data_IF_971696962070
#
_entry.id   IF_971696962070
#
_cell.length_a   1.000
_cell.length_b   1.000
_cell.length_c   1.000
_cell.angle_alpha   90.00
_cell.angle_beta   90.00
_cell.angle_gamma   90.00
#
_symmetry.space_group_name_H-M   'P 1'
#
loop_
_entity.id
_entity.type
_entity.pdbx_description
1 polymer ?
#
# COMPACT_ATOMS: atom_id res chain seq x y z
N UNK A 1 4.99 26.31 -3.30
CA UNK A 1 4.92 25.90 -2.41
C UNK A 1 4.66 24.45 -2.43
N UNK A 2 5.21 23.95 -1.47
CA UNK A 2 5.32 22.35 -0.76
C UNK A 2 4.06 21.80 -0.02
N UNK A 3 4.03 21.03 -0.55
CA UNK A 3 2.09 20.53 0.07
C UNK A 3 2.80 19.85 1.72
N UNK A 4 1.98 19.96 2.69
CA UNK A 4 2.09 19.50 4.18
C UNK A 4 2.35 18.19 3.86
N UNK A 5 2.43 17.47 4.53
CA UNK A 5 2.77 15.85 4.72
C UNK A 5 0.65 15.70 5.03
N UNK A 6 0.10 16.34 5.95
CA UNK A 6 -1.17 16.08 5.93
C UNK A 6 -1.88 16.18 4.31
N UNK A 7 -2.07 17.20 3.74
CA UNK A 7 -2.42 17.43 2.56
C UNK A 7 -1.74 16.07 1.47
N UNK A 8 -0.89 16.17 1.52
CA UNK A 8 -0.08 15.10 0.98
C UNK A 8 -1.00 13.79 0.98
N UNK A 9 -1.09 13.43 2.22
CA UNK A 9 -2.19 12.42 2.67
C UNK A 9 -3.55 12.60 2.18
N UNK A 10 -4.44 13.26 2.36
CA UNK A 10 -5.48 13.47 2.35
C UNK A 10 -5.96 13.42 0.74
N UNK A 11 -4.39 13.59 -0.17
CA UNK A 11 -4.87 13.70 -1.83
C UNK A 11 -4.98 12.17 -2.36
N UNK A 12 -3.54 11.74 -1.57
CA UNK A 12 -3.44 10.19 -2.22
C UNK A 12 -4.10 8.80 -1.53
N UNK A 13 -4.77 9.60 -0.15
CA UNK A 13 -5.81 8.40 1.02
C UNK A 13 -6.51 7.43 -0.28
N UNK A 14 -6.97 7.70 -0.74
CA UNK A 14 -8.23 6.71 -1.68
C UNK A 14 -7.15 5.95 -2.95
N UNK A 15 -6.21 6.75 -3.36
CA UNK A 15 -5.45 6.13 -4.55
C UNK A 15 -4.36 4.62 -3.69
N UNK A 16 -3.97 5.51 -2.77
CA UNK A 16 -3.43 4.38 -1.30
C UNK A 16 -4.07 3.30 -1.41
N UNK A 17 -5.21 2.96 -0.69
CA UNK A 17 -5.97 2.18 -0.56
C UNK A 17 -6.59 1.54 -1.38
N UNK A 18 -7.04 1.98 -2.79
CA UNK A 18 -7.09 0.99 -3.79
C UNK A 18 -6.23 0.38 -4.57
N UNK A 19 -5.21 1.11 -4.20
CA UNK A 19 -3.68 0.14 -5.13
C UNK A 19 -2.92 -1.16 -4.09
N UNK A 20 -3.84 -0.75 -2.74
CA UNK A 20 -3.41 -1.90 -1.33
C UNK A 20 -4.02 -3.07 -1.61
N UNK A 21 -5.52 -2.49 -2.34
CA UNK A 21 -6.65 -3.59 -2.34
C UNK A 21 -5.90 -4.34 -3.31
N UNK A 22 -5.78 -3.70 -4.50
CA UNK A 22 -4.90 -4.97 -5.53
C UNK A 22 -4.32 -5.36 -5.41
N UNK A 23 -2.62 -4.84 -4.67
CA UNK A 23 -2.16 -5.80 -4.61
C UNK A 23 -2.35 -6.99 -3.82
N UNK A 24 -3.20 -6.26 -2.92
CA UNK A 24 -3.77 -7.68 -1.58
C UNK A 24 -4.58 -8.81 -2.50
N UNK A 25 -5.30 -8.18 -3.34
CA UNK A 25 -6.00 -9.14 -4.17
C UNK A 25 -5.31 -10.60 -5.18
N UNK A 26 -3.61 -10.51 -5.35
CA UNK A 26 -2.94 -11.20 -5.57
C UNK A 26 -2.94 -12.05 -5.07
N UNK A 27 -2.22 -11.85 -3.57
CA UNK A 27 -1.94 -13.24 -2.38
C UNK A 27 -2.97 -14.14 -3.19
N UNK A 28 -4.01 -14.66 -2.86
CA UNK A 28 -4.47 -15.56 -3.20
C UNK A 28 -3.86 -16.67 -4.45
N UNK A 29 -3.53 -15.92 -5.70
CA UNK A 29 -3.15 -15.96 -6.37
C UNK A 29 -1.09 -16.57 -6.67
N UNK A 30 -0.77 -15.83 -5.80
CA UNK A 30 0.82 -15.92 -5.99
C UNK A 30 1.36 -16.44 -4.64
N UNK A 31 0.26 -16.83 -3.52
CA UNK A 31 0.88 -17.28 -2.38
C UNK A 31 1.88 -17.22 -1.72
N UNK A 32 3.24 -18.25 -1.72
CA UNK A 32 4.19 -18.20 -1.09
C UNK A 32 5.13 -17.10 -1.45
N UNK A 33 5.18 -16.84 -3.08
CA UNK A 33 5.33 -15.67 -3.94
C UNK A 33 5.11 -14.37 -3.76
N UNK A 34 4.08 -14.23 -2.90
CA UNK A 34 3.10 -13.06 -2.54
C UNK A 34 4.45 -12.45 -2.42
N UNK A 35 4.69 -12.36 -1.00
CA UNK A 35 5.76 -11.31 -0.62
C UNK A 35 6.94 -10.30 -1.52
N UNK A 36 7.61 -11.49 -1.88
CA UNK A 36 8.44 -10.94 -2.80
C UNK A 36 7.90 -10.07 -3.58
N UNK A 37 7.09 -10.45 -4.16
CA UNK A 37 6.06 -9.49 -5.56
C UNK A 37 5.84 -8.42 -4.99
N UNK A 38 5.17 -8.31 -3.93
CA UNK A 38 4.63 -6.82 -3.57
C UNK A 38 5.51 -6.25 -2.92
N UNK A 39 6.85 -6.57 -2.64
CA UNK A 39 7.71 -5.79 -2.04
C UNK A 39 8.04 -5.25 -3.34
N UNK A 40 8.42 -6.10 -4.45
CA UNK A 40 9.04 -5.32 -5.75
C UNK A 40 8.28 -4.40 -6.14
N UNK A 41 6.47 -4.57 -6.22
CA UNK A 41 5.73 -3.54 -6.39
C UNK A 41 6.20 -2.38 -5.53
N UNK A 42 6.08 -2.26 -4.43
CA UNK A 42 6.50 -1.05 -3.50
C UNK A 42 7.54 -0.43 -3.63
N UNK A 43 8.33 -1.04 -3.79
CA UNK A 43 9.81 -0.17 -4.43
C UNK A 43 9.72 0.21 -5.79
N UNK A 44 8.79 0.12 -6.53
CA UNK A 44 8.81 0.69 -7.90
C UNK A 44 7.53 2.30 -7.76
N UNK A 45 7.25 1.92 -6.61
CA UNK A 45 6.17 2.86 -6.63
C UNK A 45 7.30 4.85 -6.22
N UNK A 46 6.44 5.62 -6.64
CA UNK A 46 7.27 7.11 -6.70
C UNK A 46 6.00 7.78 -6.09
N UNK A 47 6.32 8.70 -5.38
CA UNK A 47 7.17 9.15 -4.64
C UNK A 47 6.95 8.47 -3.45
N UNK A 48 8.17 7.77 -2.13
CA UNK A 48 8.83 7.38 -1.52
C UNK A 48 7.33 7.54 -0.42
N UNK A 49 6.67 8.63 -0.15
CA UNK A 49 5.73 9.07 0.52
C UNK A 49 4.51 8.02 0.36
N UNK A 50 4.75 8.22 -0.75
CA UNK A 50 2.97 7.20 -1.33
C UNK A 50 3.56 6.08 -1.25
N UNK A 51 3.98 5.38 -1.58
CA UNK A 51 4.68 4.01 -1.34
C UNK A 51 4.54 3.26 0.36
N UNK A 52 4.75 4.61 1.52
CA UNK A 52 4.72 4.43 2.38
C UNK A 52 3.21 4.00 2.94
N UNK A 53 2.61 4.90 2.26
CA UNK A 53 1.42 4.89 2.41
C UNK A 53 0.15 3.48 1.93
N UNK A 54 1.15 3.37 0.91
CA UNK A 54 0.41 1.63 0.20
C UNK A 54 0.51 0.89 1.30
N UNK A 55 2.04 0.94 1.59
CA UNK A 55 2.67 -0.33 2.20
C UNK A 55 2.22 -0.54 3.96
N UNK A 56 1.53 0.65 4.75
CA UNK A 56 0.55 1.39 5.63
C UNK A 56 -0.83 0.70 5.75
N UNK A 57 -1.46 0.77 4.07
CA UNK A 57 -2.84 0.16 3.61
C UNK A 57 -2.47 -1.33 3.81
N UNK A 58 -1.14 -1.81 3.03
CA UNK A 58 -1.33 -3.16 2.59
C UNK A 58 -1.46 -4.03 4.41
N UNK A 59 -0.82 -3.24 5.54
CA UNK A 59 -0.15 -4.21 6.74
C UNK A 59 -1.54 -4.18 7.08
N UNK A 60 -2.91 -3.35 7.22
CA UNK A 60 -3.93 -3.14 7.53
C UNK A 60 -4.77 -4.31 6.85
N UNK A 61 -4.21 -4.72 5.98
CA UNK A 61 -5.14 -5.46 5.22
C UNK A 61 -5.34 -6.50 5.81
N UNK A 62 -3.44 -6.88 6.21
CA UNK A 62 -3.42 -8.48 6.28
C UNK A 62 -3.61 -9.05 7.87
N UNK A 63 -3.87 -7.61 8.73
CA UNK A 63 -4.12 -7.98 10.15
C UNK A 63 -4.96 -8.10 10.37
N UNK A 64 -5.55 -9.14 11.22
CA UNK A 64 -6.68 -10.15 11.52
C UNK A 64 -7.20 -8.68 11.81
N UNK A 65 -8.83 -8.84 11.66
CA UNK A 65 -9.42 -7.74 13.29
C UNK A 65 -9.39 -8.07 14.61
N UNK A 66 -9.27 -7.36 15.22
CA UNK A 66 -8.81 -8.02 16.53
C UNK A 66 -9.91 -7.57 17.82
N UNK A 67 -10.06 -8.38 18.17
CA UNK A 67 -10.98 -8.71 18.98
C UNK A 67 -11.39 -8.21 20.36
#
# INVERSE_FOLDING_TARGET
MSQSRAEFHQMHQQAACDEAQRLFASKAQLQGAWLSWVAAQLYNLRPAAYASMVRRELQRLQEPADP
#
